data_IF_930332860831
#
_entry.id   IF_930332860831
#
_cell.length_a   1.000
_cell.length_b   1.000
_cell.length_c   1.000
_cell.angle_alpha   90.00
_cell.angle_beta   90.00
_cell.angle_gamma   90.00
#
_symmetry.space_group_name_H-M   'P 1'
#
loop_
_entity.id
_entity.type
_entity.pdbx_description
1 polymer ?
#
# COMPACT_ATOMS: atom_id res chain seq x y z
N UNK A 1 34.76 -9.57 2.00
CA UNK A 1 33.36 -10.10 2.26
C UNK A 1 33.12 -10.61 0.33
N UNK A 2 33.31 -9.98 -0.42
CA UNK A 2 32.70 -9.88 -1.99
C UNK A 2 33.35 -11.15 -2.88
N UNK A 3 34.90 -11.96 -2.44
CA UNK A 3 35.67 -12.41 -3.32
C UNK A 3 35.04 -13.53 -3.67
N UNK A 4 33.86 -13.75 -3.32
CA UNK A 4 33.17 -15.12 -4.14
C UNK A 4 32.25 -14.73 -5.06
N UNK A 5 31.91 -13.28 -5.17
CA UNK A 5 31.01 -12.97 -6.51
C UNK A 5 31.80 -12.28 -7.43
N UNK A 6 31.45 -12.29 -8.92
CA UNK A 6 32.38 -11.64 -10.15
C UNK A 6 31.81 -10.35 -10.24
N UNK A 7 31.73 -9.84 -9.21
CA UNK A 7 31.43 -8.38 -9.32
C UNK A 7 33.08 -7.94 -9.18
N UNK A 8 32.92 -6.16 -9.80
CA UNK A 8 33.95 -5.70 -10.36
C UNK A 8 33.47 -4.45 -9.04
N UNK A 9 34.83 -4.56 -7.93
CA UNK A 9 34.68 -4.08 -6.37
C UNK A 9 34.55 -2.47 -6.73
N UNK A 10 34.71 -1.51 -7.98
CA UNK A 10 34.74 -0.33 -8.14
C UNK A 10 33.34 -0.24 -8.43
N UNK A 11 32.37 -1.00 -8.46
CA UNK A 11 31.06 -0.84 -9.35
C UNK A 11 30.30 -1.13 -8.15
N UNK A 12 30.57 -1.78 -6.82
CA UNK A 12 30.09 -2.59 -5.46
C UNK A 12 29.50 -1.20 -4.64
N UNK A 13 28.45 -0.65 -4.80
CA UNK A 13 27.89 0.33 -3.99
C UNK A 13 26.52 -0.32 -3.04
N UNK A 14 27.07 0.01 -1.40
CA UNK A 14 25.69 -0.53 -0.60
C UNK A 14 24.59 0.85 -0.17
N UNK A 15 25.42 2.13 -0.73
CA UNK A 15 24.01 2.96 0.09
C UNK A 15 23.48 3.58 -1.56
N UNK A 16 23.96 3.18 -1.95
CA UNK A 16 23.42 4.27 -3.75
C UNK A 16 23.79 3.30 -4.70
N UNK A 17 22.33 2.06 -4.58
CA UNK A 17 22.86 0.79 -5.67
C UNK A 17 21.89 1.06 -6.67
N UNK A 18 21.93 0.83 -7.85
CA UNK A 18 20.77 0.79 -8.87
C UNK A 18 20.16 -0.33 -9.44
N UNK A 19 20.95 -1.87 -8.89
CA UNK A 19 20.93 -2.91 -9.02
C UNK A 19 21.38 -3.61 -7.50
N UNK A 20 20.04 -4.23 -7.12
CA UNK A 20 20.61 -5.23 -6.01
C UNK A 20 20.39 -6.67 -6.40
N UNK A 21 21.25 -7.64 -5.78
CA UNK A 21 21.07 -9.31 -5.98
C UNK A 21 20.77 -9.97 -5.01
N UNK A 22 20.13 -10.54 -4.78
CA UNK A 22 19.61 -11.77 -3.49
C UNK A 22 20.06 -12.91 -3.48
N UNK A 23 20.22 -13.55 -2.75
CA UNK A 23 20.83 -14.89 -2.12
C UNK A 23 19.66 -15.22 -1.19
N UNK A 24 19.44 -16.35 -1.92
CA UNK A 24 17.99 -17.20 -1.10
C UNK A 24 17.61 -18.46 -0.77
N UNK A 25 18.24 -18.69 0.36
CA UNK A 25 18.22 -20.24 1.50
C UNK A 25 17.14 -20.93 1.23
N UNK A 26 16.62 -22.06 0.82
CA UNK A 26 15.28 -22.63 1.25
C UNK A 26 15.22 -23.61 1.95
N UNK A 27 15.07 -23.37 3.53
CA UNK A 27 15.69 -24.41 4.24
C UNK A 27 15.18 -25.79 4.47
N UNK A 28 14.00 -26.00 3.60
CA UNK A 28 13.47 -27.56 3.16
C UNK A 28 14.16 -28.47 2.41
N UNK A 29 14.65 -27.74 1.35
CA UNK A 29 15.93 -28.84 0.09
C UNK A 29 17.13 -28.32 0.51
N UNK A 30 17.43 -27.49 1.35
CA UNK A 30 18.75 -26.72 1.21
C UNK A 30 19.64 -26.47 0.04
N UNK A 31 18.96 -25.94 -1.03
CA UNK A 31 19.23 -24.98 -2.28
C UNK A 31 19.59 -23.79 -1.63
N UNK A 32 20.20 -23.18 -2.71
CA UNK A 32 20.32 -21.86 -2.82
C UNK A 32 19.99 -20.94 -4.33
N UNK A 33 19.17 -20.27 -3.99
CA UNK A 33 19.14 -19.57 -5.55
C UNK A 33 19.88 -17.91 -5.21
N UNK A 34 20.68 -18.09 -6.53
CA UNK A 34 20.80 -16.64 -6.50
C UNK A 34 20.29 -15.91 -7.66
N UNK A 35 20.04 -14.72 -7.85
CA UNK A 35 19.04 -13.54 -8.16
C UNK A 35 18.89 -12.38 -8.52
N UNK A 36 18.67 -11.50 -9.64
CA UNK A 36 18.43 -10.43 -10.11
C UNK A 36 17.02 -9.81 -8.74
N UNK A 37 17.21 -8.83 -7.76
CA UNK A 37 16.02 -8.19 -7.38
C UNK A 37 15.02 -7.07 -8.10
N UNK A 38 14.18 -7.88 -9.22
CA UNK A 38 13.57 -6.86 -9.82
C UNK A 38 12.09 -6.13 -8.92
N UNK A 39 12.07 -6.10 -7.80
CA UNK A 39 10.53 -5.19 -6.96
C UNK A 39 11.31 -5.98 -5.50
N UNK A 40 10.79 -4.97 -4.51
CA UNK A 40 10.71 -4.92 -3.31
C UNK A 40 9.91 -4.31 -2.46
N UNK A 41 9.06 -4.41 -1.42
CA UNK A 41 7.88 -3.99 -0.68
C UNK A 41 8.78 -3.35 0.44
N UNK A 42 9.77 -3.40 0.60
CA UNK A 42 11.03 -2.74 1.91
C UNK A 42 11.99 -2.12 0.90
N UNK A 43 12.03 -0.42 1.65
CA UNK A 43 13.38 -0.28 0.66
C UNK A 43 13.87 0.01 2.30
N UNK A 44 15.33 -0.56 2.13
CA UNK A 44 16.27 -0.07 3.41
C UNK A 44 16.25 1.64 3.45
N UNK A 45 16.43 2.08 2.03
CA UNK A 45 17.13 3.94 2.24
C UNK A 45 16.16 4.72 2.56
N UNK A 46 14.26 4.07 2.38
CA UNK A 46 13.93 5.40 2.56
C UNK A 46 12.44 4.14 3.06
N UNK A 47 12.54 4.10 4.33
CA UNK A 47 11.65 3.43 4.97
C UNK A 47 9.91 4.35 5.22
N UNK A 48 10.22 5.26 5.21
CA UNK A 48 8.77 6.08 5.33
C UNK A 48 7.83 6.19 3.69
N UNK A 49 8.62 5.84 2.76
CA UNK A 49 8.15 5.74 1.17
C UNK A 49 7.59 4.21 0.71
N UNK A 50 7.96 2.96 1.99
CA UNK A 50 7.56 2.04 1.70
C UNK A 50 5.48 1.99 1.49
N UNK A 51 5.30 0.75 0.80
CA UNK A 51 3.94 1.22 0.89
C UNK A 51 3.02 0.37 2.05
N UNK A 52 3.45 0.09 2.61
CA UNK A 52 2.91 -0.05 4.18
C UNK A 52 2.65 1.37 4.82
N UNK A 53 3.96 2.00 4.88
CA UNK A 53 3.52 3.75 5.24
C UNK A 53 2.97 4.30 3.97
N UNK A 54 2.84 4.18 3.13
CA UNK A 54 1.88 4.69 2.27
C UNK A 54 0.33 4.78 2.21
N UNK A 55 -0.24 3.26 2.76
CA UNK A 55 -1.48 2.80 2.87
C UNK A 55 -1.94 3.06 3.89
N UNK A 56 -1.09 2.70 5.22
CA UNK A 56 -1.54 2.50 6.32
C UNK A 56 -2.86 3.11 6.89
N UNK A 57 -3.35 2.65 7.73
CA UNK A 57 -4.61 3.31 8.35
C UNK A 57 -4.38 4.70 9.26
N UNK A 58 -3.18 4.79 9.68
CA UNK A 58 -2.08 5.70 10.66
C UNK A 58 -2.85 7.10 9.63
N UNK A 59 -2.65 7.08 8.56
CA UNK A 59 -2.12 8.11 7.74
C UNK A 59 -3.75 9.03 7.03
N UNK A 60 -4.69 7.50 7.17
CA UNK A 60 -6.04 8.19 6.57
C UNK A 60 -6.52 9.40 7.54
N UNK A 61 -7.42 10.64 6.93
CA UNK A 61 -7.92 11.74 7.49
C UNK A 61 -9.31 11.13 8.17
N UNK A 62 -9.88 9.96 7.75
CA UNK A 62 -11.18 9.34 8.38
C UNK A 62 -11.10 8.07 8.11
N UNK A 63 -11.31 7.67 9.45
CA UNK A 63 -11.20 6.29 9.86
C UNK A 63 -12.67 5.70 10.48
N UNK A 64 -13.53 4.60 10.09
CA UNK A 64 -14.52 3.80 10.89
C UNK A 64 -14.05 3.01 11.82
N UNK A 65 -15.06 2.07 12.38
CA UNK A 65 -14.07 1.17 14.02
C UNK A 65 -13.94 -0.10 13.21
N UNK A 66 -14.47 -0.10 12.07
CA UNK A 66 -14.11 -1.54 11.43
C UNK A 66 -13.60 -1.02 9.65
N UNK A 67 -12.53 -0.57 9.87
CA UNK A 67 -12.18 -0.37 8.67
C UNK A 67 -11.34 -1.31 7.87
N UNK A 68 -11.30 -2.12 6.67
CA UNK A 68 -10.52 -2.96 6.15
C UNK A 68 -8.83 -2.96 6.10
N UNK A 69 -8.15 -3.51 6.46
CA UNK A 69 -6.55 -3.40 6.48
C UNK A 69 -6.33 -2.89 5.11
N UNK A 70 -5.10 -1.78 4.89
CA UNK A 70 -4.49 -1.62 3.38
C UNK A 70 -4.20 -3.03 3.10
N UNK A 71 -3.37 -4.32 3.39
CA UNK A 71 -2.69 -5.33 2.81
C UNK A 71 -4.14 -6.54 2.23
N UNK A 72 -5.01 -6.37 3.20
CA UNK A 72 -6.28 -7.26 2.58
C UNK A 72 -6.45 -6.50 1.39
N UNK A 73 -6.98 -4.96 1.81
CA UNK A 73 -7.70 -4.26 0.41
C UNK A 73 -7.17 -4.09 -0.77
N UNK A 74 -5.41 -4.11 -0.61
CA UNK A 74 -4.52 -4.59 -2.04
C UNK A 74 -4.86 -5.89 -2.62
N UNK A 75 -4.55 -7.30 -1.68
CA UNK A 75 -4.70 -8.48 -1.79
C UNK A 75 -6.15 -8.59 -3.31
N UNK A 76 -7.53 -8.33 -1.80
CA UNK A 76 -8.73 -8.07 -2.94
C UNK A 76 -8.95 -7.82 -4.09
N UNK A 77 -7.81 -6.42 -4.28
CA UNK A 77 -8.11 -5.59 -5.74
C UNK A 77 -7.36 -6.76 -6.86
N UNK A 78 -6.07 -7.27 -6.17
CA UNK A 78 -5.26 -8.29 -6.93
C UNK A 78 -6.10 -9.43 -7.45
N UNK A 79 -6.41 -10.06 -6.14
CA UNK A 79 -7.46 -11.31 -6.93
C UNK A 79 -8.92 -10.84 -7.83
N UNK A 80 -9.18 -9.12 -8.08
CA UNK A 80 -10.13 -8.81 -9.14
C UNK A 80 -9.26 -9.00 -10.10
N UNK A 81 -7.85 -8.95 -10.41
CA UNK A 81 -7.42 -8.51 -11.57
C UNK A 81 -7.55 -7.09 -11.92
N UNK A 82 -7.57 -5.97 -11.00
CA UNK A 82 -8.10 -4.95 -11.07
C UNK A 82 -6.77 -4.07 -11.80
N UNK A 83 -7.05 -3.20 -13.07
CA UNK A 83 -6.53 -2.36 -13.77
C UNK A 83 -6.90 -0.88 -14.42
N UNK A 84 -6.16 -0.26 -14.79
CA UNK A 84 -6.24 1.13 -14.88
C UNK A 84 -7.28 1.11 -15.79
N UNK A 85 -8.22 1.96 -15.88
CA UNK A 85 -9.33 1.98 -16.57
C UNK A 85 -10.56 1.16 -15.92
N UNK A 86 -10.20 0.04 -15.17
CA UNK A 86 -11.65 -0.69 -14.79
C UNK A 86 -12.49 -0.07 -14.28
N UNK A 87 -13.96 -0.64 -14.55
CA UNK A 87 -15.33 -0.22 -13.68
C UNK A 87 -15.16 -1.07 -12.42
N UNK A 88 -15.27 -1.31 -10.78
CA UNK A 88 -15.07 -1.36 -9.80
C UNK A 88 -16.51 -0.75 -8.89
N UNK A 89 -16.90 -1.98 -8.42
CA UNK A 89 -18.01 -1.67 -7.34
C UNK A 89 -17.80 -2.14 -6.15
N UNK A 90 -17.50 -1.42 -5.18
CA UNK A 90 -17.96 -2.14 -3.59
C UNK A 90 -19.36 -1.68 -2.95
N UNK A 91 -19.89 -2.87 -2.58
CA UNK A 91 -21.44 -2.67 -2.07
C UNK A 91 -21.27 -2.71 -0.40
N UNK A 92 -20.03 -2.66 -0.17
CA UNK A 92 -19.78 -1.90 1.57
C UNK A 92 -18.92 -0.66 1.67
N UNK A 93 -18.94 0.07 0.81
CA UNK A 93 -17.51 0.66 0.98
C UNK A 93 -17.33 1.38 2.13
N UNK A 94 -17.87 1.67 2.95
CA UNK A 94 -17.99 1.96 4.42
C UNK A 94 -16.54 3.15 4.18
N UNK A 95 -15.57 3.21 4.90
CA UNK A 95 -14.30 4.47 4.61
C UNK A 95 -13.76 4.39 3.77
N UNK A 96 -14.19 3.38 2.60
CA UNK A 96 -13.07 3.96 1.57
C UNK A 96 -11.83 2.70 1.70
N UNK A 97 -11.74 1.28 2.57
CA UNK A 97 -10.71 0.79 2.10
C UNK A 97 -9.89 0.15 1.25
N UNK A 98 -11.29 0.06 0.68
CA UNK A 98 -11.09 -1.28 -0.70
C UNK A 98 -10.99 -0.29 -2.12
N UNK A 99 -11.58 0.96 -1.79
CA UNK A 99 -11.77 2.18 -2.98
C UNK A 99 -10.47 2.60 -3.15
N UNK A 100 -9.90 3.12 -1.80
CA UNK A 100 -8.53 3.04 -2.16
C UNK A 100 -7.58 2.29 -2.93
N UNK A 101 -7.86 0.83 -2.72
CA UNK A 101 -6.73 -0.38 -3.17
C UNK A 101 -6.90 0.41 -4.81
N UNK A 102 -8.14 0.03 -5.14
CA UNK A 102 -8.69 0.28 -6.02
C UNK A 102 -8.39 1.30 -7.41
N UNK A 103 -8.29 2.64 -6.40
CA UNK A 103 -8.30 3.79 -7.46
C UNK A 103 -6.13 3.79 -6.92
N UNK A 104 -5.36 3.09 -6.50
CA UNK A 104 -3.99 2.72 -6.51
C UNK A 104 -3.72 2.43 -8.16
N UNK A 105 -4.80 1.21 -8.80
CA UNK A 105 -4.57 0.31 -9.77
C UNK A 105 -5.37 1.96 -11.07
N UNK A 106 -5.39 2.97 -10.55
CA UNK A 106 -6.50 3.56 -11.44
C UNK A 106 -7.67 3.47 -12.13
N UNK A 107 -8.16 2.48 -11.33
CA UNK A 107 -9.34 1.84 -11.71
C UNK A 107 -10.99 2.73 -11.15
N UNK A 108 -12.18 3.26 -12.28
CA UNK A 108 -13.02 4.00 -11.91
C UNK A 108 -13.73 2.91 -10.95
N UNK A 109 -14.08 3.65 -9.39
CA UNK A 109 -14.04 2.67 -8.31
C UNK A 109 -15.77 3.65 -7.71
N UNK A 110 -16.08 2.85 -7.83
CA UNK A 110 -17.85 3.08 -7.34
C UNK A 110 -18.28 2.18 -5.68
N UNK A 111 -19.34 2.59 -5.08
CA UNK A 111 -19.28 1.91 -3.80
C UNK A 111 -20.55 2.44 -3.80
N UNK A 112 -21.46 1.48 -2.79
CA UNK A 112 -22.43 2.13 -1.83
C UNK A 112 -22.31 1.85 -0.31
N UNK A 113 -23.23 2.07 0.89
CA UNK A 113 -23.01 1.59 2.05
C UNK A 113 -24.52 1.88 2.59
N UNK A 114 -24.98 1.30 3.53
CA UNK A 114 -26.58 1.48 4.02
C UNK A 114 -26.67 2.35 4.70
N UNK A 115 -25.49 2.63 5.86
CA UNK A 115 -25.26 4.07 6.27
C UNK A 115 -24.79 4.98 5.71
N UNK A 116 -26.13 6.24 4.84
CA UNK A 116 -24.90 7.06 4.48
C UNK A 116 -24.28 7.79 4.71
N UNK A 117 -24.42 8.10 6.77
CA UNK A 117 -23.58 8.72 7.39
C UNK A 117 -22.25 8.53 7.00
N UNK A 118 -22.03 7.26 6.65
CA UNK A 118 -20.54 6.43 6.71
C UNK A 118 -19.97 7.07 5.54
N UNK A 119 -20.61 6.89 4.77
CA UNK A 119 -20.81 7.94 2.79
C UNK A 119 -20.18 9.19 3.18
N UNK A 120 -20.90 10.22 3.85
CA UNK A 120 -20.45 11.33 4.03
C UNK A 120 -19.69 12.15 5.32
N UNK A 121 -19.00 10.79 5.71
CA UNK A 121 -18.18 11.24 6.94
C UNK A 121 -18.54 11.41 8.07
N UNK A 122 -19.33 11.08 8.78
CA UNK A 122 -20.60 11.86 9.46
C UNK A 122 -20.78 10.66 10.99
N UNK A 123 -20.32 10.75 12.21
CA UNK A 123 -20.76 10.29 13.17
C UNK A 123 -20.29 9.07 13.36
N UNK A 124 -20.36 8.14 12.10
CA UNK A 124 -19.83 6.70 11.99
C UNK A 124 -18.27 6.66 12.41
N UNK A 125 -17.91 7.49 11.57
CA UNK A 125 -16.45 7.67 11.51
C UNK A 125 -15.90 8.79 12.06
N UNK A 126 -14.47 8.91 11.89
CA UNK A 126 -14.42 9.98 12.77
C UNK A 126 -12.83 11.01 12.20
N UNK A 127 -12.61 11.64 12.40
CA UNK A 127 -11.85 12.99 11.92
C UNK A 127 -10.35 11.90 12.79
N UNK A 128 -8.94 11.68 12.28
CA UNK A 128 -7.88 10.71 12.92
C UNK A 128 -7.66 11.95 13.67
N UNK A 129 -7.01 11.16 15.16
CA UNK A 129 -6.26 12.22 15.76
C UNK A 129 -4.62 11.87 15.57
N UNK A 130 -4.19 11.29 14.60
CA UNK A 130 -2.80 11.31 13.88
C UNK A 130 -2.36 12.34 13.40
N UNK A 131 -1.07 12.93 13.08
CA UNK A 131 -0.95 14.04 12.43
C UNK A 131 -0.44 13.79 11.24
N UNK A 132 -1.44 14.08 10.47
CA UNK A 132 -1.82 14.06 8.83
C UNK A 132 -2.13 15.55 8.12
N UNK A 133 -1.30 14.66 7.04
CA UNK A 133 -0.92 16.14 6.05
C UNK A 133 -2.24 16.61 5.36
N UNK A 134 -2.40 18.10 5.86
CA UNK A 134 -3.74 18.60 5.18
C UNK A 134 -5.23 18.55 6.19
N UNK A 135 -5.07 18.14 7.11
CA UNK A 135 -6.08 17.18 8.18
C UNK A 135 -6.43 18.59 8.68
N UNK A 136 -5.80 19.57 9.16
CA UNK A 136 -6.41 20.96 9.16
C UNK A 136 -7.00 21.31 8.17
N UNK A 137 -7.37 21.38 6.78
CA UNK A 137 -7.95 21.80 5.60
C UNK A 137 -8.98 21.11 5.42
N UNK A 138 -9.44 19.44 6.28
CA UNK A 138 -11.00 19.15 6.30
C UNK A 138 -11.80 19.74 7.53
N UNK A 139 -12.75 20.76 7.02
CA UNK A 139 -13.75 21.57 8.26
C UNK A 139 -14.56 19.90 7.91
N UNK A 140 -14.78 19.97 7.18
CA UNK A 140 -16.25 18.44 6.65
C UNK A 140 -15.88 17.06 5.53
N UNK A 141 -16.16 16.16 5.99
CA UNK A 141 -15.52 15.34 4.66
C UNK A 141 -16.97 15.31 3.89
N UNK A 142 -17.55 16.38 3.24
CA UNK A 142 -18.45 16.49 2.49
C UNK A 142 -18.08 16.67 1.45
N UNK A 143 -18.31 15.12 0.77
CA UNK A 143 -18.68 15.25 -0.83
C UNK A 143 -20.02 15.87 -1.40
N UNK A 144 -19.57 17.09 -1.83
CA UNK A 144 -20.45 18.15 -2.43
C UNK A 144 -20.94 17.44 -3.67
#
# INVERSE_FOLDING_TARGET
MFKVFPFDQKLVELNNYEHSYKVIHNGPDDELYFGHSVAACRSPLNKDETFHVKYTLKRRPYLGPTSTDHELAFLMANQGLVKEGDFTYDPFIGTGSIAVALQHFNAFTFGSDLDIRVIKGLGVGRKTKNKVEGLDKIDKFDIQ
#
